data_IF_712574712362
#
_entry.id   IF_712574712362
#
_cell.length_a   1.000
_cell.length_b   1.000
_cell.length_c   1.000
_cell.angle_alpha   90.00
_cell.angle_beta   90.00
_cell.angle_gamma   90.00
#
_symmetry.space_group_name_H-M   'P 1'
#
loop_
_entity.id
_entity.type
_entity.pdbx_description
1 polymer ?
#
# COMPACT_ATOMS: atom_id res chain seq x y z
N UNK A 1 5.19 5.08 28.40
CA UNK A 1 5.22 3.56 27.52
C UNK A 1 5.12 3.66 26.39
N UNK A 2 6.54 3.70 25.30
CA UNK A 2 6.07 3.37 23.74
C UNK A 2 6.10 2.37 23.76
N UNK A 3 4.79 1.68 23.49
CA UNK A 3 4.71 0.03 22.36
C UNK A 3 5.34 0.14 21.47
N UNK A 4 6.50 -1.27 21.30
CA UNK A 4 7.18 -1.62 20.60
C UNK A 4 6.34 -1.82 19.35
N UNK A 5 6.47 -0.56 18.25
CA UNK A 5 6.02 -1.07 16.82
C UNK A 5 6.33 -2.04 16.37
N UNK A 6 6.07 -3.19 15.88
CA UNK A 6 6.52 -4.20 15.41
C UNK A 6 6.61 -3.98 13.56
N UNK A 7 7.30 -4.84 12.81
CA UNK A 7 7.13 -4.39 11.05
C UNK A 7 7.66 -3.05 10.65
N UNK A 8 8.48 -2.70 11.42
CA UNK A 8 9.17 -1.37 10.60
C UNK A 8 9.71 -2.02 9.15
N UNK A 9 9.30 -1.71 8.34
CA UNK A 9 10.21 -2.37 7.00
C UNK A 9 10.31 -1.27 5.85
N UNK A 10 11.45 -0.99 5.20
CA UNK A 10 11.95 0.03 4.29
C UNK A 10 11.09 -0.27 3.10
N UNK A 11 10.59 0.34 2.47
CA UNK A 11 9.91 0.68 1.19
C UNK A 11 10.81 -0.03 0.27
N UNK A 12 10.67 -1.16 -0.63
CA UNK A 12 11.21 -1.12 -1.69
C UNK A 12 10.57 -0.73 -3.06
N UNK A 13 11.34 0.06 -3.50
CA UNK A 13 9.98 0.36 -4.61
C UNK A 13 10.57 0.14 -6.19
N UNK A 14 9.54 -0.11 -7.22
CA UNK A 14 10.04 -0.74 -8.29
C UNK A 14 11.04 -0.57 -9.51
N UNK A 15 11.35 0.96 -9.15
CA UNK A 15 12.12 1.84 -9.45
C UNK A 15 12.60 1.92 -8.71
N UNK A 16 14.31 1.51 -8.89
CA UNK A 16 15.09 2.33 -8.00
C UNK A 16 15.12 3.84 -7.37
N UNK A 17 14.44 4.49 -6.71
CA UNK A 17 14.87 5.47 -6.15
C UNK A 17 15.22 5.58 -5.00
N UNK A 18 16.32 6.45 -4.66
CA UNK A 18 17.04 6.63 -3.30
C UNK A 18 16.12 7.36 -2.36
N UNK A 19 15.13 6.26 -1.63
CA UNK A 19 14.15 6.97 -0.70
C UNK A 19 14.38 6.18 0.91
N UNK A 20 13.79 7.19 1.60
CA UNK A 20 14.09 6.88 3.24
C UNK A 20 12.45 6.70 3.90
N UNK A 21 12.33 5.64 2.63
CA UNK A 21 10.41 5.48 3.14
C UNK A 21 10.36 4.57 3.96
N UNK A 22 9.82 4.30 5.11
CA UNK A 22 9.73 3.55 6.38
C UNK A 22 8.23 3.10 5.81
N UNK A 23 7.22 1.40 5.80
CA UNK A 23 6.04 1.57 6.26
C UNK A 23 6.67 0.36 7.67
N UNK A 24 5.01 0.94 8.39
CA UNK A 24 4.83 0.23 9.53
C UNK A 24 3.56 -0.42 10.15
N UNK A 25 3.21 -1.23 10.78
CA UNK A 25 1.97 -1.53 11.06
C UNK A 25 1.76 -1.48 11.99
N UNK A 26 -0.08 -1.09 12.64
CA UNK A 26 0.18 -0.57 14.13
C UNK A 26 -1.12 -1.77 14.33
N UNK A 27 -1.35 -2.22 15.47
CA UNK A 27 -2.32 -3.64 15.71
C UNK A 27 -3.82 -2.48 15.81
N UNK A 28 -3.90 -1.52 16.24
CA UNK A 28 -5.35 -1.14 16.57
C UNK A 28 -5.66 0.06 15.92
N UNK A 29 -6.88 0.88 15.42
CA UNK A 29 -7.03 1.81 15.21
C UNK A 29 -7.30 3.29 16.26
N UNK A 30 -6.74 3.06 17.82
CA UNK A 30 -6.58 4.31 18.70
C UNK A 30 -4.87 4.58 18.09
N UNK A 31 -4.03 2.95 18.05
CA UNK A 31 -2.64 3.59 18.20
C UNK A 31 -2.65 4.49 16.32
N UNK A 32 -3.20 3.64 15.80
CA UNK A 32 -3.29 4.57 14.41
C UNK A 32 -3.74 5.99 14.07
N UNK A 33 -4.63 6.63 15.13
CA UNK A 33 -5.12 7.77 14.98
C UNK A 33 -4.05 8.26 15.59
N UNK A 34 -3.75 8.23 17.29
CA UNK A 34 -3.01 8.47 17.97
C UNK A 34 -1.21 8.53 17.14
N UNK A 35 -0.70 7.70 16.40
CA UNK A 35 0.42 7.77 15.18
C UNK A 35 -0.16 9.01 14.17
N UNK A 36 -0.99 9.19 13.75
CA UNK A 36 -1.32 10.24 12.82
C UNK A 36 -1.39 11.77 13.15
N UNK A 37 -1.64 11.84 14.70
CA UNK A 37 -1.93 13.11 15.07
C UNK A 37 -0.17 13.49 15.81
N UNK A 38 0.36 12.64 15.96
CA UNK A 38 1.68 13.04 16.25
C UNK A 38 2.40 13.79 14.96
N UNK A 39 1.91 12.90 13.78
CA UNK A 39 2.46 13.34 12.64
C UNK A 39 4.13 13.25 11.92
N UNK A 40 4.83 12.83 13.15
CA UNK A 40 6.35 12.90 12.83
C UNK A 40 6.79 11.58 13.57
N UNK A 41 7.74 11.03 13.77
CA UNK A 41 8.58 9.99 14.15
C UNK A 41 9.82 9.96 14.40
N UNK A 42 11.11 9.90 15.04
CA UNK A 42 12.31 9.92 14.90
C UNK A 42 12.46 8.35 14.47
N UNK A 43 13.52 8.05 13.46
CA UNK A 43 14.34 7.05 13.14
C UNK A 43 15.53 6.61 13.39
N UNK A 44 16.50 6.76 13.90
CA UNK A 44 17.92 6.84 14.20
C UNK A 44 17.96 8.27 14.17
N UNK A 45 18.79 9.16 13.57
CA UNK A 45 19.02 10.31 13.56
C UNK A 45 17.73 11.35 12.90
N UNK A 46 17.16 10.46 12.16
CA UNK A 46 15.97 11.22 11.50
C UNK A 46 14.56 11.66 12.01
N UNK A 47 14.52 12.59 11.66
CA UNK A 47 12.84 13.11 11.92
C UNK A 47 12.05 12.86 10.77
N UNK A 48 10.98 11.90 10.44
CA UNK A 48 10.20 11.22 9.56
C UNK A 48 8.94 11.90 9.54
N UNK A 49 8.09 12.24 8.36
CA UNK A 49 7.28 12.43 8.71
C UNK A 49 5.70 11.43 8.44
N UNK A 50 5.30 11.17 9.07
CA UNK A 50 3.93 9.71 9.70
C UNK A 50 2.89 10.21 8.34
N UNK A 51 2.94 9.50 7.25
CA UNK A 51 1.99 9.78 6.23
C UNK A 51 0.47 8.39 6.58
N UNK A 52 -0.66 8.66 6.65
CA UNK A 52 -1.74 7.71 6.93
C UNK A 52 -1.49 6.92 5.12
N UNK A 53 -0.94 5.50 5.29
CA UNK A 53 -0.87 4.64 3.96
C UNK A 53 -2.33 4.12 3.71
N UNK A 54 -2.81 5.27 2.69
CA UNK A 54 -4.60 4.98 2.13
C UNK A 54 -4.29 4.26 0.81
N UNK A 55 -4.83 3.17 1.51
CA UNK A 55 -4.96 1.84 0.15
C UNK A 55 -6.17 2.10 -0.56
N UNK A 56 -6.01 3.28 -0.98
CA UNK A 56 -7.16 3.70 -1.77
C UNK A 56 -7.42 2.75 -3.36
N UNK A 57 -6.22 2.39 -3.56
CA UNK A 57 -6.16 1.47 -4.99
C UNK A 57 -5.84 0.25 -4.68
N UNK A 58 -5.71 -0.15 -3.61
CA UNK A 58 -4.95 -1.76 -3.35
C UNK A 58 -6.14 -2.72 -3.63
N UNK A 59 -6.87 -3.20 -4.35
CA UNK A 59 -7.46 -4.17 -4.28
C UNK A 59 -7.33 -5.40 -3.64
N UNK A 60 -7.94 -5.99 -2.82
CA UNK A 60 -7.86 -7.39 -1.74
C UNK A 60 -8.22 -8.26 -2.96
N UNK A 61 -7.24 -9.24 -3.04
CA UNK A 61 -7.34 -10.47 -4.16
C UNK A 61 -6.38 -11.40 -3.52
N UNK A 62 -6.51 -12.37 -3.80
CA UNK A 62 -6.20 -13.68 -3.74
C UNK A 62 -5.01 -14.36 -4.56
N UNK A 63 -3.73 -14.35 -4.57
CA UNK A 63 -2.67 -14.98 -5.45
C UNK A 63 -3.09 -16.55 -6.00
N UNK A 64 -4.03 -17.09 -4.94
CA UNK A 64 -4.20 -19.01 -5.35
C UNK A 64 -5.04 -18.74 -6.37
N UNK A 65 -6.38 -18.14 -5.61
CA UNK A 65 -7.63 -18.35 -7.06
C UNK A 65 -8.15 -17.32 -7.59
N UNK A 66 -7.16 -15.68 -7.89
CA UNK A 66 -7.61 -14.33 -8.63
C UNK A 66 -8.46 -13.81 -7.95
N UNK A 67 -9.53 -14.67 -7.14
CA UNK A 67 -10.68 -13.65 -6.76
C UNK A 67 -10.70 -12.87 -6.02
N UNK A 68 -11.40 -11.51 -5.88
CA UNK A 68 -11.57 -10.35 -4.88
C UNK A 68 -11.77 -10.92 -3.58
N UNK A 69 -11.44 -9.92 -2.90
CA UNK A 69 -12.31 -9.71 -1.52
C UNK A 69 -11.78 -10.81 -0.44
N UNK A 70 -10.36 -11.71 -0.60
CA UNK A 70 -10.12 -12.38 0.33
C UNK A 70 -8.37 -12.22 0.16
N UNK A 71 -7.83 -13.01 1.15
CA UNK A 71 -6.30 -13.14 1.02
C UNK A 71 -5.88 -14.07 1.29
N UNK A 72 -4.90 -14.68 0.72
CA UNK A 72 -4.54 -16.13 0.22
C UNK A 72 -4.65 -16.85 1.32
N UNK A 73 -4.44 -16.59 2.93
CA UNK A 73 -4.70 -17.07 4.21
C UNK A 73 -6.12 -17.74 4.33
N UNK A 74 -7.17 -16.86 3.66
CA UNK A 74 -8.34 -17.21 4.49
C UNK A 74 -9.35 -18.09 2.54
N UNK A 75 -8.12 -18.37 1.51
CA UNK A 75 -8.54 -19.16 0.36
C UNK A 75 -9.03 -20.79 1.10
N UNK A 76 -10.06 -20.76 0.30
CA UNK A 76 -11.08 -21.88 0.15
C UNK A 76 -10.35 -23.39 -0.71
N UNK A 77 -9.93 -22.73 -1.54
CA UNK A 77 -8.99 -23.33 -2.68
C UNK A 77 -7.74 -24.22 -2.34
N UNK A 78 -7.77 -25.22 -2.63
CA UNK A 78 -6.67 -25.88 -1.72
C UNK A 78 -5.13 -26.30 -2.75
N UNK A 79 -5.61 -26.09 -3.68
CA UNK A 79 -4.26 -25.97 -5.25
C UNK A 79 -4.82 -24.55 -5.80
N UNK A 80 -3.91 -24.08 -6.30
CA UNK A 80 -3.47 -22.69 -6.80
C UNK A 80 -3.73 -22.73 -8.46
N UNK A 81 -4.18 -21.73 -8.82
CA UNK A 81 -4.80 -21.42 -10.59
C UNK A 81 -3.75 -20.60 -11.24
N UNK A 82 -4.04 -21.27 -11.97
CA UNK A 82 -3.18 -20.15 -13.40
C UNK A 82 -3.62 -18.52 -13.42
N UNK A 83 -2.45 -17.81 -13.63
CA UNK A 83 -3.16 -16.57 -13.40
C UNK A 83 -3.67 -16.03 -14.94
N UNK A 84 -3.48 -17.13 -15.98
CA UNK A 84 -3.84 -16.45 -17.28
C UNK A 84 -5.05 -17.63 -17.85
N UNK A 85 -5.37 -19.06 -17.54
CA UNK A 85 -5.90 -19.57 -17.93
C UNK A 85 -7.32 -20.30 -16.85
N UNK A 86 -6.64 -19.85 -15.55
CA UNK A 86 -7.75 -20.33 -14.26
C UNK A 86 -7.67 -21.82 -13.82
N UNK A 87 -6.80 -22.68 -14.72
CA UNK A 87 -6.62 -24.40 -14.19
C UNK A 87 -5.89 -23.97 -13.18
N UNK A 88 -6.52 -25.24 -13.09
CA UNK A 88 -5.54 -25.85 -11.25
C UNK A 88 -4.24 -25.91 -11.49
N UNK A 89 -3.03 -25.28 -10.68
CA UNK A 89 -2.09 -25.90 -11.01
C UNK A 89 -1.66 -26.94 -9.84
N UNK A 90 -1.45 -28.57 -10.46
CA UNK A 90 -1.38 -29.44 -9.37
C UNK A 90 0.25 -29.25 -9.20
N UNK A 91 0.60 -29.20 -7.70
CA UNK A 91 1.70 -29.18 -7.08
C UNK A 91 2.74 -30.34 -7.71
N UNK A 92 3.92 -30.08 -8.70
CA UNK A 92 4.75 -30.96 -8.85
C UNK A 92 4.46 -31.27 -10.40
N UNK A 93 3.49 -30.93 -11.13
CA UNK A 93 3.30 -30.94 -12.31
C UNK A 93 3.74 -29.42 -13.38
N UNK A 94 4.04 -29.64 -14.47
CA UNK A 94 4.71 -28.25 -15.74
C UNK A 94 3.15 -28.18 -15.89
N UNK A 95 2.74 -26.88 -15.72
CA UNK A 95 1.44 -26.33 -16.02
C UNK A 95 1.49 -25.74 -17.76
N UNK A 96 1.26 -26.67 -18.83
CA UNK A 96 1.51 -26.09 -20.14
C UNK A 96 -0.13 -24.88 -19.81
N UNK A 97 0.26 -23.41 -19.99
CA UNK A 97 -0.94 -22.78 -20.19
C UNK A 97 -1.14 -22.43 -21.57
N UNK A 98 -2.14 -22.63 -21.65
CA UNK A 98 -2.52 -22.48 -23.41
C UNK A 98 -2.95 -20.91 -23.88
N UNK A 99 -2.42 -20.19 -22.80
CA UNK A 99 -2.95 -18.37 -22.70
C UNK A 99 -4.08 -18.37 -23.04
N UNK A 100 -4.84 -18.41 -23.01
CA UNK A 100 -6.65 -18.00 -23.01
C UNK A 100 -6.57 -17.87 -21.87
N UNK A 101 -6.73 -16.34 -21.95
CA UNK A 101 -6.94 -15.71 -20.63
C UNK A 101 -8.22 -15.53 -20.21
N UNK A 102 -8.52 -16.37 -19.02
CA UNK A 102 -10.10 -16.11 -18.45
C UNK A 102 -10.10 -15.00 -17.12
N UNK A 103 -11.04 -14.49 -17.02
CA UNK A 103 -11.19 -13.46 -15.74
C UNK A 103 -11.89 -14.25 -14.35
N UNK A 104 -11.36 -14.47 -13.53
CA UNK A 104 -11.96 -15.31 -12.41
C UNK A 104 -12.90 -14.86 -11.42
N UNK A 105 -13.12 -13.20 -12.18
CA UNK A 105 -14.50 -12.67 -11.60
C UNK A 105 -15.94 -13.15 -12.72
N UNK A 106 -15.68 -12.73 -13.90
CA UNK A 106 -16.58 -12.89 -14.77
C UNK A 106 -16.65 -13.74 -15.89
N UNK A 107 -15.38 -15.00 -15.75
CA UNK A 107 -15.34 -15.85 -16.71
C UNK A 107 -15.04 -15.45 -18.22
N UNK A 108 -14.95 -13.63 -18.68
CA UNK A 108 -14.39 -13.50 -19.50
C UNK A 108 -13.20 -13.25 -20.30
N UNK A 109 -12.64 -13.18 -21.12
CA UNK A 109 -11.91 -13.33 -22.37
C UNK A 109 -10.33 -12.24 -21.86
N UNK A 110 -10.57 -11.84 -20.33
CA UNK A 110 -9.62 -11.30 -19.72
C UNK A 110 -8.88 -11.25 -18.64
N UNK A 111 -7.73 -10.92 -18.64
CA UNK A 111 -6.96 -11.25 -17.45
C UNK A 111 -8.13 -10.70 -16.37
N UNK A 112 -7.63 -11.99 -15.20
CA UNK A 112 -8.12 -11.53 -13.63
C UNK A 112 -7.89 -10.44 -13.09
N UNK A 113 -8.39 -9.40 -12.75
CA UNK A 113 -7.89 -7.72 -12.27
C UNK A 113 -7.60 -6.87 -13.63
N UNK A 114 -8.13 -7.19 -14.89
CA UNK A 114 -8.30 -6.29 -15.83
C UNK A 114 -8.76 -5.06 -15.78
N UNK A 115 -8.24 -3.63 -16.21
CA UNK A 115 -9.46 -3.01 -16.15
C UNK A 115 -10.58 -3.03 -16.89
N UNK A 116 -10.49 -3.52 -18.07
CA UNK A 116 -11.76 -4.27 -19.02
C UNK A 116 -13.23 -5.27 -18.50
N UNK A 117 -12.79 -5.48 -17.32
CA UNK A 117 -13.64 -6.17 -15.61
C UNK A 117 -14.69 -5.23 -15.36
N UNK A 118 -15.92 -5.59 -15.46
CA UNK A 118 -16.80 -4.42 -15.15
C UNK A 118 -16.47 -4.85 -13.45
N UNK A 119 -17.09 -6.19 -12.66
CA UNK A 119 -16.52 -6.32 -11.58
C UNK A 119 -15.23 -5.80 -10.71
N UNK A 120 -14.46 -5.79 -11.09
CA UNK A 120 -13.61 -5.20 -11.21
C UNK A 120 -13.13 -3.76 -10.88
N UNK A 121 -13.73 -3.23 -11.72
CA UNK A 121 -14.33 -1.33 -11.82
C UNK A 121 -15.44 -1.44 -10.73
N UNK A 122 -16.43 -1.85 -10.67
CA UNK A 122 -17.05 -1.99 -9.18
C UNK A 122 -16.60 -1.76 -8.00
N UNK A 123 -15.58 -2.88 -7.65
CA UNK A 123 -15.12 -3.33 -6.64
C UNK A 123 -14.34 -2.03 -6.75
N UNK A 124 -13.78 -1.63 -6.86
CA UNK A 124 -12.39 -0.33 -7.15
C UNK A 124 -13.31 1.07 -6.49
N UNK A 125 -14.67 0.87 -7.05
CA UNK A 125 -15.36 1.94 -7.01
C UNK A 125 -16.00 1.98 -5.26
N UNK A 126 -16.40 0.74 -5.02
CA UNK A 126 -17.04 0.82 -3.84
C UNK A 126 -15.74 1.05 -2.45
N UNK A 127 -14.28 0.31 -3.07
CA UNK A 127 -13.34 0.45 -2.03
C UNK A 127 -13.17 2.32 -1.88
N UNK A 128 -13.00 2.79 -2.91
CA UNK A 128 -12.46 4.25 -3.02
C UNK A 128 -14.30 5.03 -2.40
N UNK A 129 -15.38 4.57 -2.18
CA UNK A 129 -16.34 5.24 -1.77
C UNK A 129 -16.47 5.14 0.05
N UNK A 130 -15.56 3.61 0.05
CA UNK A 130 -15.71 3.23 1.59
C UNK A 130 -14.70 3.91 2.40
N UNK A 131 -13.26 4.27 1.34
CA UNK A 131 -12.44 4.88 1.78
C UNK A 131 -12.93 6.73 2.02
N UNK A 132 -13.46 7.19 1.17
CA UNK A 132 -13.98 8.65 1.68
C UNK A 132 -15.08 8.44 2.59
N UNK A 133 -16.01 7.70 2.55
CA UNK A 133 -16.74 7.86 3.83
C UNK A 133 -16.34 7.57 5.31
N UNK A 134 -15.23 6.72 5.11
CA UNK A 134 -14.25 6.65 6.32
C UNK A 134 -13.68 8.24 6.63
N UNK A 135 -12.85 8.76 5.63
CA UNK A 135 -12.67 10.31 5.55
C UNK A 135 -13.52 11.04 6.22
N UNK A 136 -14.79 11.17 5.53
CA UNK A 136 -15.95 12.36 5.25
C UNK A 136 -16.60 12.08 7.41
N UNK A 137 -16.81 10.99 7.71
CA UNK A 137 -16.69 9.98 9.11
C UNK A 137 -15.51 10.33 10.22
N UNK A 138 -14.84 10.89 9.86
CA UNK A 138 -13.75 11.29 10.74
C UNK A 138 -12.88 9.93 11.50
N UNK A 139 -13.56 8.31 10.99
CA UNK A 139 -12.55 7.35 11.16
C UNK A 139 -11.20 7.21 10.23
N UNK A 140 -11.08 7.91 9.70
CA UNK A 140 -9.69 8.00 8.69
C UNK A 140 -9.01 9.45 8.88
N UNK A 141 -8.16 9.57 9.52
CA UNK A 141 -7.29 11.19 9.03
C UNK A 141 -6.52 10.89 7.83
N UNK A 142 -7.14 11.87 7.00
CA UNK A 142 -6.31 12.61 5.68
C UNK A 142 -5.18 13.71 6.43
N UNK A 143 -3.99 13.33 6.40
CA UNK A 143 -3.30 14.89 6.37
C UNK A 143 -3.84 15.59 5.19
N UNK A 144 -4.25 16.63 5.38
CA UNK A 144 -4.32 17.63 4.43
C UNK A 144 -2.64 18.13 3.98
N UNK A 145 -2.24 18.29 3.11
CA UNK A 145 -1.28 19.07 2.71
C UNK A 145 -1.12 19.59 3.44
N UNK A 146 -0.40 19.94 3.92
CA UNK A 146 0.26 21.59 4.91
C UNK A 146 0.82 22.63 3.17
N UNK A 147 0.01 23.40 2.79
CA UNK A 147 0.66 24.26 1.80
C UNK A 147 2.31 24.18 2.32
N UNK A 148 2.99 23.91 1.02
CA UNK A 148 4.84 23.93 1.46
C UNK A 148 4.92 25.26 2.35
N UNK A 149 4.93 25.20 3.43
CA UNK A 149 5.63 26.25 4.24
C UNK A 149 6.84 26.34 3.11
N UNK A 150 6.76 27.43 2.96
CA UNK A 150 8.29 28.14 2.09
C UNK A 150 9.36 27.34 3.05
N UNK A 151 10.05 26.37 2.02
CA UNK A 151 11.42 25.55 2.68
C UNK A 151 12.48 26.94 2.82
N UNK A 152 12.36 27.41 4.34
CA UNK A 152 13.00 28.53 5.00
C UNK A 152 13.97 28.76 4.11
N UNK A 153 14.27 29.51 3.49
CA UNK A 153 15.41 30.12 2.09
C UNK A 153 16.80 29.67 2.91
N UNK A 154 17.78 29.04 2.78
CA UNK A 154 18.82 28.62 3.70
C UNK A 154 19.25 30.41 2.91
N UNK A 155 19.45 31.11 4.24
CA UNK A 155 20.39 32.47 4.34
C UNK A 155 21.85 31.47 4.58
N UNK A 156 22.51 31.56 3.41
CA UNK A 156 23.77 31.62 3.40
C UNK A 156 24.70 32.53 4.52
N UNK A 157 24.54 32.35 5.70
CA UNK A 157 25.39 33.74 6.57
C UNK A 157 26.98 33.43 5.81
N UNK A 158 26.95 34.49 5.26
CA UNK A 158 28.10 35.01 5.01
C UNK A 158 29.66 35.11 5.78
N UNK A 159 30.31 33.96 5.41
CA UNK A 159 31.73 34.26 6.16
C UNK A 159 32.34 34.69 7.88
N UNK A 160 31.51 33.66 8.84
CA UNK A 160 32.58 34.34 10.12
C UNK A 160 33.47 33.42 10.39
N UNK A 161 34.27 32.78 9.83
CA UNK A 161 35.27 32.03 10.01
C UNK A 161 36.40 32.95 10.36
N UNK A 162 36.83 32.86 11.66
CA UNK A 162 37.82 33.56 11.93
C UNK A 162 39.53 33.07 11.15
N UNK A 163 40.18 33.26 10.36
CA UNK A 163 41.33 32.60 10.30
C UNK A 163 42.69 32.39 10.95
N UNK A 164 42.70 31.09 11.18
CA UNK A 164 44.03 31.01 12.37
C UNK A 164 45.00 31.74 12.10
N UNK A 165 45.80 31.92 13.20
CA UNK A 165 47.14 32.29 13.37
C UNK A 165 48.10 31.66 12.22
#
# INVERSE_FOLDING_TARGET
>A
NLQSVENVRRIQYHFQRRTNDFRFVVKDLREYNSTIKLGRISIGNTLCTITPFLTGNRMTFCTRCWCLGHMRDKCELENPRCRICLENLINGQTHVCLNRARCAQCNGGHQSLSSECDKVVEYRSELKAQINNAISSGKLHRLIPQERTQSMEFQTKQNEFPSLP
#
